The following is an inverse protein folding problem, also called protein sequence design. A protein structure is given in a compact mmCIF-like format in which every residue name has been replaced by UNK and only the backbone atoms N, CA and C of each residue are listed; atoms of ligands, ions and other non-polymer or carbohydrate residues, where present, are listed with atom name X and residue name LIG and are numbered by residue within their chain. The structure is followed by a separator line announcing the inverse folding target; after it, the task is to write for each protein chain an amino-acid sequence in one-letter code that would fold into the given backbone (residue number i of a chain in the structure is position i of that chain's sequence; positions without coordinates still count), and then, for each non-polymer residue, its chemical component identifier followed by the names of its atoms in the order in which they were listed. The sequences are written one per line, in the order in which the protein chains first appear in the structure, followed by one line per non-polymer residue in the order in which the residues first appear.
data_IF_328002332117
#
_entry.id   IF_328002332117
#
_cell.length_a   1.000
_cell.length_b   1.000
_cell.length_c   1.000
_cell.angle_alpha   90.00
_cell.angle_beta   90.00
_cell.angle_gamma   90.00
#
_symmetry.space_group_name_H-M   'P 1'
#
loop_
_entity.id
_entity.type
_entity.pdbx_description
1 polymer ?
#
# COMPACT_ATOMS: atom_id res chain seq x y z
N UNK A 1 -4.04 3.24 24.14
CA UNK A 1 -4.77 2.83 22.36
C UNK A 1 -4.14 3.54 21.46
N UNK A 2 -3.61 3.02 20.87
CA UNK A 2 -2.74 3.49 19.34
C UNK A 2 -3.98 3.78 18.51
N UNK A 3 -3.57 4.95 17.73
CA UNK A 3 -4.33 5.54 16.48
C UNK A 3 -4.10 5.14 15.66
N UNK A 4 -4.63 3.80 14.94
CA UNK A 4 -4.66 3.32 13.68
C UNK A 4 -5.49 4.19 13.01
N UNK A 5 -5.73 5.79 13.27
CA UNK A 5 -6.87 6.66 12.27
C UNK A 5 -5.39 7.29 11.37
N UNK A 6 -5.50 6.28 10.34
CA UNK A 6 -4.80 6.59 8.73
C UNK A 6 -4.30 7.77 8.60
N UNK A 7 -3.21 8.22 8.88
CA UNK A 7 -2.96 9.70 8.88
C UNK A 7 -1.61 9.09 8.80
N UNK A 8 -0.88 8.70 8.04
CA UNK A 8 0.87 9.09 7.62
C UNK A 8 1.32 10.25 7.63
N UNK A 9 1.46 11.08 8.79
CA UNK A 9 1.69 12.39 8.75
C UNK A 9 2.24 12.98 7.76
N UNK A 10 3.38 12.42 6.56
CA UNK A 10 3.68 12.83 5.63
C UNK A 10 3.08 12.94 4.46
N UNK A 11 1.90 12.41 4.45
CA UNK A 11 1.11 12.52 2.53
C UNK A 11 0.10 12.87 3.37
N UNK A 12 -0.24 14.04 4.11
CA UNK A 12 -1.53 14.77 3.94
C UNK A 12 -1.99 16.14 3.11
N UNK A 13 -0.93 15.77 1.54
CA UNK A 13 -0.74 16.70 1.09
C UNK A 13 -0.47 16.50 -0.42
N UNK A 14 -0.59 15.44 -0.32
CA UNK A 14 -0.13 14.68 -1.80
C UNK A 14 -1.31 13.17 -2.38
N UNK A 15 -1.44 12.92 -3.45
CA UNK A 15 -2.39 12.09 -3.95
C UNK A 15 -2.33 10.41 -3.52
N UNK A 16 -3.00 10.48 -3.31
CA UNK A 16 -2.73 8.36 -3.06
C UNK A 16 -2.24 7.66 -4.08
N UNK A 17 -0.87 7.17 -3.60
CA UNK A 17 -0.17 6.48 -4.91
C UNK A 17 0.80 6.79 -4.82
N UNK A 18 1.39 8.47 -4.42
CA UNK A 18 2.11 9.01 -4.77
C UNK A 18 3.79 9.48 -3.90
N UNK A 19 2.86 9.21 -3.25
CA UNK A 19 3.91 9.26 -1.61
C UNK A 19 4.77 7.75 -1.14
N UNK A 20 4.35 6.60 -1.31
CA UNK A 20 5.55 5.14 -1.01
C UNK A 20 5.24 5.18 0.47
N UNK A 21 4.90 5.81 1.32
CA UNK A 21 5.28 5.84 2.91
C UNK A 21 3.92 5.03 3.16
N UNK A 22 3.41 4.18 2.38
CA UNK A 22 2.04 3.19 2.80
C UNK A 22 2.72 1.52 2.56
N UNK A 23 3.65 1.51 1.63
CA UNK A 23 4.14 0.40 1.18
C UNK A 23 4.21 -0.44 2.08
N UNK A 24 3.23 -1.88 1.72
CA UNK A 24 3.36 -3.32 2.50
C UNK A 24 3.99 -4.12 2.01
N UNK A 25 4.53 -5.52 2.15
CA UNK A 25 4.44 -6.49 1.41
C UNK A 25 3.18 -7.24 1.30
N UNK A 26 2.77 -7.65 0.41
CA UNK A 26 2.36 -9.23 0.23
C UNK A 26 1.90 -10.22 0.42
N UNK A 27 2.40 -10.79 1.27
CA UNK A 27 2.35 -12.67 1.54
C UNK A 27 1.49 -13.56 0.80
N UNK A 28 0.03 -13.23 1.15
CA UNK A 28 -0.98 -13.86 -0.11
C UNK A 28 -2.12 -12.91 -0.24
N UNK A 29 -3.04 -13.58 -1.26
CA UNK A 29 -4.22 -12.92 -1.72
C UNK A 29 -4.05 -12.40 -3.33
N UNK A 30 -4.57 -11.76 -3.36
CA UNK A 30 -4.95 -10.31 -4.65
C UNK A 30 -5.43 -9.21 -4.69
N UNK A 31 -4.69 -8.01 -4.77
CA UNK A 31 -4.93 -6.46 -4.52
C UNK A 31 -4.84 -5.90 -5.52
N UNK A 32 -5.56 -5.50 -6.01
CA UNK A 32 -5.81 -4.26 -7.18
C UNK A 32 -5.80 -2.99 -6.75
N UNK A 33 -4.90 -2.33 -7.79
CA UNK A 33 -4.38 -0.79 -7.29
C UNK A 33 -4.26 0.18 -8.70
N UNK A 34 -5.29 1.25 -8.30
CA UNK A 34 -5.37 2.08 -9.13
C UNK A 34 -4.04 2.71 -9.64
N UNK A 35 -3.35 3.43 -9.13
CA UNK A 35 -2.06 4.04 -9.14
C UNK A 35 -0.98 3.92 -8.44
N UNK A 36 0.02 2.85 -9.03
CA UNK A 36 1.63 2.27 -8.30
C UNK A 36 2.79 3.12 -8.55
N UNK A 37 2.42 4.13 -8.96
CA UNK A 37 3.46 5.42 -9.62
C UNK A 37 4.62 4.97 -8.36
N UNK A 38 4.31 4.84 -7.25
CA UNK A 38 5.63 4.72 -6.02
C UNK A 38 6.27 3.80 -5.91
N UNK A 39 5.90 2.64 -6.45
CA UNK A 39 6.29 1.16 -6.75
C UNK A 39 7.44 1.04 -7.79
N UNK A 40 8.37 0.34 -7.82
CA UNK A 40 9.30 0.11 -8.57
C UNK A 40 8.62 -1.28 -9.44
N UNK A 41 9.65 -1.87 -10.66
CA UNK A 41 9.12 -2.45 -11.20
C UNK A 41 9.58 -4.11 -9.87
N UNK A 42 10.99 -3.43 -9.53
CA UNK A 42 11.28 -4.74 -8.57
C UNK A 42 10.03 -5.12 -7.30
N UNK A 43 9.76 -3.50 -6.86
CA UNK A 43 8.71 -3.63 -5.83
C UNK A 43 7.47 -4.73 -5.98
N UNK A 44 7.42 -4.42 -7.28
CA UNK A 44 6.25 -5.32 -7.88
C UNK A 44 6.00 -6.38 -7.63
N UNK A 45 7.25 -7.11 -8.51
CA UNK A 45 8.14 -8.32 -8.51
C UNK A 45 8.25 -9.09 -7.16
N UNK A 46 8.32 -8.39 -6.15
CA UNK A 46 8.97 -8.99 -4.72
C UNK A 46 7.63 -8.60 -4.01
N UNK A 47 6.31 -8.24 -4.39
CA UNK A 47 4.54 -8.66 -4.02
C UNK A 47 4.65 -7.47 -3.02
N UNK A 48 4.97 -6.25 -3.37
CA UNK A 48 4.87 -5.24 -2.47
C UNK A 48 3.45 -4.09 -2.82
N UNK A 49 2.94 -3.70 -2.37
CA UNK A 49 1.17 -3.24 -2.31
C UNK A 49 1.66 -1.60 -1.46
N UNK A 50 0.81 -0.78 -1.83
CA UNK A 50 0.46 0.56 -1.35
C UNK A 50 -0.73 0.46 -0.71
N UNK A 51 -1.07 0.29 0.59
CA UNK A 51 -2.13 -0.30 1.45
C UNK A 51 -3.10 0.85 1.72
N UNK A 52 -2.56 2.35 0.89
CA UNK A 52 -3.41 3.65 1.42
C UNK A 52 -4.41 3.52 0.00
N UNK A 53 -4.25 2.66 -0.77
CA UNK A 53 -5.22 2.40 -2.00
C UNK A 53 -5.50 1.00 -2.18
N UNK A 54 -4.84 -0.09 -1.88
CA UNK A 54 -4.99 -1.34 -2.42
C UNK A 54 -6.50 -1.78 -1.62
N UNK A 55 -7.02 -2.05 -2.98
CA UNK A 55 -8.60 -2.66 -3.20
C UNK A 55 -8.06 -4.27 -3.11
N UNK A 56 -8.52 -4.98 -1.76
CA UNK A 56 -8.81 -6.20 -1.25
C UNK A 56 -9.64 -7.31 -2.21
N UNK A 57 -9.19 -7.80 -3.39
CA UNK A 57 -10.61 -8.40 -3.99
C UNK A 57 -11.27 -10.12 -2.87
N UNK A 58 -10.02 -10.52 -2.27
CA UNK A 58 -10.01 -11.97 -1.60
C UNK A 58 -9.51 -11.84 -0.06
N UNK A 59 -9.35 -12.71 0.47
CA UNK A 59 -8.34 -12.88 1.53
C UNK A 59 -6.96 -12.64 1.42
N UNK A 60 -6.30 -11.41 2.27
CA UNK A 60 -5.20 -10.94 1.98
C UNK A 60 -4.36 -11.19 3.20
N UNK A 61 -3.05 -11.38 3.11
CA UNK A 61 -1.99 -11.22 4.58
C UNK A 61 -0.58 -10.21 3.64
N UNK A 62 -0.82 -9.39 4.76
CA UNK A 62 0.33 -8.07 4.52
C UNK A 62 1.25 -8.31 5.91
N UNK A 63 2.30 -7.89 5.98
CA UNK A 63 3.29 -7.66 6.63
C UNK A 63 3.76 -6.36 6.69
N UNK A 64 3.59 -5.59 8.01
CA UNK A 64 3.75 -4.49 8.10
C UNK A 64 4.75 -3.65 8.69
#
# INVERSE_FOLDING_TARGET
MGLWRGRCGPCRNRAPGTCGACRVKLNAGEVSMTNDDALTEQDKADGYVLACQAQISSDVTVEA
#
